data_IF_708566821578
#
_entry.id   IF_708566821578
#
_cell.length_a   1.000
_cell.length_b   1.000
_cell.length_c   1.000
_cell.angle_alpha   90.00
_cell.angle_beta   90.00
_cell.angle_gamma   90.00
#
_symmetry.space_group_name_H-M   'P 1'
#
loop_
_entity.id
_entity.type
_entity.pdbx_description
1 polymer ?
#
# COMPACT_ATOMS: atom_id res chain seq x y z
N UNK A 1 -8.21 -14.90 12.32
CA UNK A 1 -7.63 -14.31 11.00
C UNK A 1 -8.99 -14.50 10.32
N UNK A 2 -9.13 -13.24 9.60
CA UNK A 2 -10.42 -13.16 8.67
C UNK A 2 -10.13 -13.69 7.63
N UNK A 3 -10.77 -15.10 6.73
CA UNK A 3 -10.79 -15.69 5.63
C UNK A 3 -11.25 -14.41 4.54
N UNK A 4 -10.20 -14.19 3.62
CA UNK A 4 -10.99 -13.56 2.25
C UNK A 4 -9.57 -13.57 1.40
N UNK A 5 -8.56 -14.17 2.01
CA UNK A 5 -7.76 -14.63 0.91
C UNK A 5 -6.31 -15.89 1.62
N UNK A 6 -5.91 -16.68 1.30
CA UNK A 6 -4.99 -17.64 1.39
C UNK A 6 -3.57 -17.42 1.14
N UNK A 7 -3.11 -16.53 2.34
CA UNK A 7 -1.62 -16.52 2.37
C UNK A 7 -0.55 -17.14 1.85
N UNK A 8 -1.08 -18.54 1.93
CA UNK A 8 -0.15 -19.45 1.57
C UNK A 8 0.14 -19.74 0.03
N UNK A 9 -0.93 -19.41 -0.85
CA UNK A 9 -1.13 -19.45 -1.87
C UNK A 9 -0.34 -18.23 -2.31
N UNK A 10 -0.89 -16.62 -1.59
CA UNK A 10 -0.17 -15.89 -2.19
C UNK A 10 1.71 -15.83 -2.22
N UNK A 11 1.89 -16.51 -1.01
CA UNK A 11 3.49 -16.64 -0.87
C UNK A 11 3.92 -17.84 -1.63
N UNK A 12 2.81 -18.98 -1.89
CA UNK A 12 3.90 -19.56 -3.22
C UNK A 12 3.90 -19.66 -3.94
N UNK A 13 2.98 -18.30 -4.87
CA UNK A 13 2.99 -17.58 -6.37
C UNK A 13 4.10 -16.97 -6.01
N UNK A 14 4.36 -15.94 -5.06
CA UNK A 14 5.64 -15.05 -5.39
C UNK A 14 6.86 -16.20 -5.39
N UNK A 15 7.00 -17.08 -4.36
CA UNK A 15 8.54 -17.71 -4.22
C UNK A 15 8.61 -18.74 -5.14
N UNK A 16 7.87 -19.53 -5.29
CA UNK A 16 8.08 -21.03 -6.45
C UNK A 16 7.48 -21.02 -7.43
N UNK A 17 6.09 -19.63 -7.83
CA UNK A 17 6.06 -19.75 -9.12
C UNK A 17 6.77 -18.65 -10.13
N UNK A 18 6.89 -17.35 -9.16
CA UNK A 18 7.57 -16.38 -9.73
C UNK A 18 8.65 -16.27 -9.27
N UNK A 19 9.37 -16.75 -8.37
CA UNK A 19 11.07 -16.63 -8.21
C UNK A 19 11.36 -15.82 -8.16
N UNK A 20 10.89 -14.66 -7.04
CA UNK A 20 10.65 -13.44 -6.42
C UNK A 20 12.19 -12.86 -5.87
N UNK A 21 12.77 -14.11 -5.38
CA UNK A 21 14.49 -14.48 -5.25
C UNK A 21 14.96 -13.38 -6.50
N UNK A 22 14.79 -14.20 -7.49
CA UNK A 22 15.64 -13.15 -8.24
C UNK A 22 15.49 -11.56 -8.75
N UNK A 23 14.92 -11.02 -8.33
CA UNK A 23 14.49 -9.33 -8.08
C UNK A 23 15.06 -9.40 -6.83
N UNK A 24 15.97 -10.42 -5.59
CA UNK A 24 16.31 -9.39 -5.25
C UNK A 24 18.01 -9.18 -5.38
N UNK A 25 18.37 -9.62 -6.62
CA UNK A 25 19.84 -10.31 -7.36
C UNK A 25 19.96 -8.73 -7.87
N UNK A 26 18.92 -7.86 -8.08
CA UNK A 26 19.40 -6.39 -8.60
C UNK A 26 19.74 -5.23 -7.43
N UNK A 27 21.06 -4.60 -8.02
CA UNK A 27 21.53 -3.74 -6.71
C UNK A 27 20.65 -3.26 -6.34
N UNK A 28 19.33 -2.05 -6.63
CA UNK A 28 18.27 -1.51 -6.07
C UNK A 28 17.45 -2.55 -4.94
N UNK A 29 17.31 -4.08 -5.37
CA UNK A 29 16.47 -4.35 -4.32
C UNK A 29 17.53 -5.16 -3.25
N UNK A 30 19.06 -4.94 -2.68
CA UNK A 30 19.49 -5.99 -2.06
C UNK A 30 19.03 -5.93 -0.48
N UNK A 31 18.37 -4.93 -0.54
CA UNK A 31 18.18 -5.40 0.94
C UNK A 31 17.08 -5.83 1.41
N UNK A 32 16.02 -6.44 0.40
CA UNK A 32 15.01 -7.41 0.36
C UNK A 32 15.79 -9.14 0.45
N UNK A 33 14.89 -9.51 0.72
CA UNK A 33 15.19 -11.43 0.74
C UNK A 33 13.57 -11.52 1.45
N UNK A 34 13.34 -12.85 1.24
CA UNK A 34 12.71 -14.01 1.18
C UNK A 34 11.76 -13.91 2.27
N UNK A 35 12.57 -13.76 3.67
CA UNK A 35 12.43 -13.93 5.03
C UNK A 35 11.26 -12.29 5.48
N UNK A 36 12.31 -11.28 5.02
CA UNK A 36 12.00 -10.15 4.85
C UNK A 36 10.20 -9.62 4.45
N UNK A 37 10.71 -9.98 3.17
CA UNK A 37 9.17 -9.50 2.41
C UNK A 37 7.70 -10.85 2.92
N UNK A 38 7.94 -12.34 3.39
CA UNK A 38 7.38 -12.77 4.16
C UNK A 38 7.14 -12.40 5.23
N UNK A 39 7.77 -11.19 6.11
CA UNK A 39 7.17 -10.62 7.61
C UNK A 39 6.78 -9.58 6.94
N UNK A 40 7.01 -8.87 5.90
CA UNK A 40 6.42 -8.16 5.61
C UNK A 40 4.55 -8.12 5.15
N UNK A 41 4.59 -9.16 4.22
CA UNK A 41 3.43 -9.25 3.94
C UNK A 41 2.15 -9.93 5.21
N UNK A 42 3.23 -10.55 5.68
CA UNK A 42 2.23 -11.16 7.50
C UNK A 42 1.94 -9.90 7.87
N UNK A 43 2.21 -8.81 8.07
CA UNK A 43 2.51 -7.66 8.49
C UNK A 43 1.13 -6.62 8.00
N UNK A 44 0.84 -7.07 6.96
CA UNK A 44 0.09 -6.20 5.66
C UNK A 44 -1.25 -6.77 6.09
N UNK A 45 -1.27 -7.93 5.98
CA UNK A 45 -2.95 -8.86 6.22
C UNK A 45 -3.23 -8.69 7.76
N UNK A 46 -2.02 -8.45 8.90
CA UNK A 46 -2.20 -8.53 10.38
C UNK A 46 -3.26 -6.89 10.33
N UNK A 47 -2.82 -5.96 9.95
CA UNK A 47 -3.24 -5.00 9.58
C UNK A 47 -4.79 -4.84 9.17
N UNK A 48 -4.59 -4.90 7.99
CA UNK A 48 -5.93 -5.34 7.09
C UNK A 48 -6.74 -6.24 7.98
N UNK A 49 -6.87 -7.25 8.82
CA UNK A 49 -7.55 -7.80 9.54
C UNK A 49 -8.05 -6.95 10.79
N UNK A 50 -7.49 -5.98 11.34
CA UNK A 50 -7.69 -4.98 12.84
C UNK A 50 -8.52 -3.82 11.93
N UNK A 51 -7.67 -3.44 10.84
CA UNK A 51 -8.53 -2.08 10.54
C UNK A 51 -9.53 -1.87 9.25
N UNK A 52 -9.12 -2.67 7.91
CA UNK A 52 -9.80 -2.98 7.44
C UNK A 52 -10.97 -3.48 7.34
N UNK A 53 -10.92 -4.74 6.91
CA UNK A 53 -11.53 -5.86 7.17
C UNK A 53 -13.09 -5.73 7.78
N UNK A 54 -12.70 -4.98 9.20
CA UNK A 54 -13.91 -5.34 10.43
C UNK A 54 -14.62 -3.66 9.50
N UNK A 55 -14.64 -3.20 8.64
CA UNK A 55 -15.54 -1.97 8.31
C UNK A 55 -15.92 -1.74 7.02
N UNK A 56 -15.18 -3.17 6.57
CA UNK A 56 -15.49 -3.76 4.44
C UNK A 56 -17.26 -3.30 4.40
N UNK A 57 -18.15 -4.09 4.91
CA UNK A 57 -19.42 -3.74 5.34
C UNK A 57 -20.35 -2.45 5.47
N UNK A 58 -19.57 -1.87 6.62
CA UNK A 58 -19.84 -0.30 6.48
C UNK A 58 -19.89 0.33 5.68
N UNK A 59 -18.76 0.08 4.81
CA UNK A 59 -18.41 1.45 3.99
C UNK A 59 -19.12 0.49 2.90
N UNK A 60 -19.25 -0.28 2.40
CA UNK A 60 -20.37 -0.94 0.98
C UNK A 60 -21.71 -0.38 1.29
N UNK A 61 -22.25 -0.35 2.47
CA UNK A 61 -23.96 -0.03 2.76
C UNK A 61 -23.75 1.72 2.89
N UNK A 62 -22.61 1.85 3.49
CA UNK A 62 -22.49 3.56 3.48
C UNK A 62 -21.48 4.25 2.83
N UNK A 63 -21.79 4.50 0.92
CA UNK A 63 -20.96 4.83 0.41
C UNK A 63 -20.69 6.34 0.80
N UNK A 64 -19.64 6.40 -0.07
CA UNK A 64 -19.25 8.41 0.05
C UNK A 64 -20.08 9.01 -0.10
N UNK A 65 -20.74 10.47 -0.13
CA UNK A 65 -21.79 10.86 -0.55
C UNK A 65 -21.49 12.47 -0.52
N UNK A 66 -21.52 13.01 -1.78
CA UNK A 66 -21.70 14.74 -2.02
C UNK A 66 -22.72 15.22 -1.42
N UNK A 67 -23.08 16.06 -0.66
CA UNK A 67 -23.58 16.44 0.13
C UNK A 67 -23.24 18.51 0.80
N UNK A 68 -24.05 19.09 0.26
CA UNK A 68 -23.67 20.56 0.53
C UNK A 68 -22.39 20.54 0.45
N UNK A 69 -22.10 20.43 -1.01
CA UNK A 69 -20.55 21.04 -1.47
C UNK A 69 -19.40 20.27 -1.09
N UNK A 70 -19.59 19.15 -0.17
CA UNK A 70 -18.43 18.29 0.44
C UNK A 70 -18.77 17.03 -0.10
N UNK A 71 -17.60 16.34 0.20
CA UNK A 71 -17.15 14.72 0.20
C UNK A 71 -17.48 14.30 1.83
N UNK A 72 -18.58 13.14 2.04
CA UNK A 72 -18.49 12.57 3.59
C UNK A 72 -18.34 11.45 3.12
N UNK A 73 -16.83 10.83 3.90
CA UNK A 73 -16.59 9.43 3.59
C UNK A 73 -16.46 8.84 4.50
N UNK A 74 -16.09 7.29 5.17
CA UNK A 74 -16.09 6.85 6.10
C UNK A 74 -15.36 7.11 7.35
N UNK A 75 -15.52 7.70 8.84
CA UNK A 75 -14.92 8.13 9.83
C UNK A 75 -13.43 7.63 9.87
N UNK A 76 -13.27 6.00 9.92
CA UNK A 76 -11.99 5.86 10.07
C UNK A 76 -10.97 6.03 9.10
N UNK A 77 -11.31 6.46 7.57
CA UNK A 77 -10.56 6.45 6.61
C UNK A 77 -9.31 7.66 6.76
N UNK A 78 -9.41 8.58 7.46
CA UNK A 78 -8.84 9.33 7.74
C UNK A 78 -7.74 9.42 8.29
N UNK A 79 -7.90 7.94 10.11
CA UNK A 79 -6.66 8.01 10.43
C UNK A 79 -6.14 6.28 10.24
N UNK A 80 -6.77 5.85 8.75
CA UNK A 80 -6.45 4.96 8.70
C UNK A 80 -5.32 5.23 7.63
N UNK A 81 -5.61 6.27 6.62
CA UNK A 81 -4.80 6.97 5.62
C UNK A 81 -3.49 7.30 6.07
N UNK A 82 -3.62 8.43 7.35
CA UNK A 82 -2.66 8.59 8.14
C UNK A 82 -1.55 7.63 8.73
N UNK A 83 -2.28 6.63 8.97
CA UNK A 83 -1.38 5.46 9.73
C UNK A 83 -0.19 4.82 8.56
N UNK A 84 -1.41 4.56 7.54
CA UNK A 84 -0.32 4.20 5.89
C UNK A 84 0.70 5.21 5.48
N UNK A 85 0.66 6.21 5.57
CA UNK A 85 1.72 7.13 5.41
C UNK A 85 2.62 7.25 6.20
N UNK A 86 2.49 6.75 7.74
CA UNK A 86 3.18 6.73 8.56
C UNK A 86 4.12 5.55 8.61
N UNK A 87 3.59 4.33 7.81
CA UNK A 87 3.93 2.66 8.39
C UNK A 87 4.56 3.02 6.79
N UNK A 88 4.59 3.95 5.73
CA UNK A 88 5.40 3.74 4.31
C UNK A 88 4.69 3.18 3.45
N UNK A 89 3.40 2.66 3.84
CA UNK A 89 2.57 2.22 2.72
C UNK A 89 2.23 3.19 1.51
N UNK A 90 2.27 4.22 1.78
CA UNK A 90 1.69 4.77 0.52
C UNK A 90 3.48 5.25 -0.36
N UNK A 91 4.06 5.43 -0.16
CA UNK A 91 5.70 5.77 -0.54
C UNK A 91 6.77 4.74 -0.89
N UNK A 92 6.05 3.25 -0.58
CA UNK A 92 6.73 1.91 -0.76
C UNK A 92 7.77 1.50 -1.53
N UNK A 93 7.86 2.36 -2.35
CA UNK A 93 8.16 2.00 -3.91
C UNK A 93 8.99 3.14 -3.99
N UNK A 94 9.66 4.00 -3.66
CA UNK A 94 10.62 5.09 -3.81
C UNK A 94 11.44 4.99 -3.47
N UNK A 95 12.25 6.14 -3.79
CA UNK A 95 13.83 5.72 -3.90
C UNK A 95 14.38 6.20 -2.34
N UNK A 96 14.82 5.51 -1.32
CA UNK A 96 15.08 5.92 0.13
C UNK A 96 15.47 7.74 -0.12
N UNK A 97 15.89 8.17 -1.04
CA UNK A 97 16.41 9.56 -1.05
C UNK A 97 15.04 10.38 -0.77
N UNK A 98 13.69 9.89 -1.38
CA UNK A 98 12.79 10.85 -1.47
C UNK A 98 11.89 10.11 -0.37
N UNK A 99 12.49 9.62 0.93
CA UNK A 99 11.89 8.75 1.97
C UNK A 99 10.99 7.34 1.81
N UNK A 100 10.77 6.94 0.42
CA UNK A 100 10.50 5.42 0.76
C UNK A 100 11.44 4.35 0.85
N UNK A 101 10.99 3.35 0.99
CA UNK A 101 11.02 1.73 0.78
C UNK A 101 11.83 0.79 0.06
N UNK A 102 11.99 1.55 -1.29
CA UNK A 102 12.61 1.53 -2.66
C UNK A 102 12.31 -0.50 -2.95
N UNK A 103 10.96 -0.73 -2.22
CA UNK A 103 10.47 -1.61 -2.87
C UNK A 103 9.83 -2.39 -3.89
N UNK A 104 10.22 -3.78 -3.81
CA UNK A 104 10.15 -4.31 -5.47
C UNK A 104 8.85 -4.09 -5.78
N UNK A 105 8.72 -3.66 -6.45
CA UNK A 105 6.81 -3.56 -7.32
C UNK A 105 5.83 -4.80 -7.35
N UNK A 106 6.63 -5.76 -7.67
CA UNK A 106 6.03 -7.36 -7.08
C UNK A 106 5.41 -7.52 -5.53
N UNK A 107 6.43 -7.41 -4.48
CA UNK A 107 6.25 -7.08 -3.59
C UNK A 107 5.07 -6.10 -2.58
N UNK A 108 5.36 -4.45 -3.55
CA UNK A 108 4.33 -4.21 -3.22
C UNK A 108 3.06 -4.29 -3.84
N UNK A 109 2.93 -4.85 -4.94
CA UNK A 109 1.46 -5.49 -5.64
C UNK A 109 0.99 -6.85 -4.67
N UNK A 110 2.00 -7.08 -4.33
CA UNK A 110 1.22 -8.61 -2.98
C UNK A 110 0.35 -7.59 -2.04
N UNK A 111 1.24 -6.93 -0.99
CA UNK A 111 0.71 -6.22 -0.25
C UNK A 111 -0.87 -5.51 -0.57
N UNK A 112 -0.41 -5.05 -1.86
CA UNK A 112 -1.74 -4.09 -2.12
C UNK A 112 -2.99 -5.37 -2.46
N UNK A 113 -2.59 -6.29 -3.05
CA UNK A 113 -3.55 -7.96 -3.09
C UNK A 113 -4.56 -8.03 -1.98
N UNK A 114 -3.37 -7.97 -0.78
CA UNK A 114 -3.85 -8.34 0.58
C UNK A 114 -4.84 -7.21 1.16
N UNK A 115 -4.65 -5.34 0.94
CA UNK A 115 -5.58 -4.33 1.20
C UNK A 115 -6.67 -4.84 0.23
N UNK A 116 -6.42 -4.83 -0.92
CA UNK A 116 -7.76 -5.16 -1.53
C UNK A 116 -8.57 -6.15 -1.51
N UNK A 117 -8.19 -7.46 -1.16
CA UNK A 117 -8.70 -8.48 -0.53
C UNK A 117 -9.56 -7.87 0.80
N UNK A 118 -9.30 -7.34 1.60
CA UNK A 118 -9.88 -6.61 2.57
C UNK A 118 -10.95 -6.23 2.69
N UNK A 119 -10.61 -4.81 2.00
CA UNK A 119 -11.63 -3.73 1.61
C UNK A 119 -11.33 -3.07 0.76
N UNK A 120 -11.29 -3.56 -0.73
CA UNK A 120 -11.43 -2.28 -1.85
C UNK A 120 -11.94 -0.96 -1.54
N UNK A 121 -12.50 -0.29 -0.97
CA UNK A 121 -12.73 0.67 -0.49
C UNK A 121 -11.26 1.77 -0.18
N UNK A 122 -10.40 1.28 0.86
CA UNK A 122 -9.35 1.72 1.06
C UNK A 122 -8.06 2.14 0.48
N UNK A 123 -7.57 0.85 -0.21
CA UNK A 123 -6.45 1.15 -1.05
C UNK A 123 -6.22 2.20 -2.61
N UNK A 124 -7.69 2.69 -3.10
CA UNK A 124 -8.04 3.57 -4.08
C UNK A 124 -7.16 5.04 -3.65
N UNK A 125 -7.59 5.11 -2.48
CA UNK A 125 -6.92 6.62 -1.56
C UNK A 125 -5.43 6.68 -1.03
N UNK A 126 -4.47 5.25 -0.93
CA UNK A 126 -3.41 5.40 -1.10
C UNK A 126 -2.64 5.31 -2.74
N UNK A 127 -3.23 4.48 -3.47
CA UNK A 127 -2.32 3.99 -4.69
C UNK A 127 -2.65 5.56 -5.22
N UNK A 128 -3.97 6.28 -5.21
CA UNK A 128 -3.74 7.23 -6.73
C UNK A 128 -3.29 8.54 -5.24
N UNK A 129 -2.61 8.76 -4.51
CA UNK A 129 -1.82 9.42 -3.55
C UNK A 129 -0.39 8.86 -4.29
N UNK A 130 0.14 7.69 -4.04
CA UNK A 130 1.35 7.41 -4.19
C UNK A 130 1.55 7.62 -6.12
N UNK A 131 0.50 7.41 -6.89
CA UNK A 131 0.82 7.53 -7.77
C UNK A 131 0.62 9.05 -8.45
N UNK A 132 0.21 10.02 -7.61
CA UNK A 132 0.32 11.36 -8.12
C UNK A 132 1.59 11.84 -7.45
N UNK A 133 2.39 11.34 -6.19
CA UNK A 133 3.76 11.53 -5.89
C UNK A 133 4.56 10.99 -6.88
N UNK A 134 4.15 9.77 -7.64
CA UNK A 134 5.45 9.31 -8.46
C UNK A 134 5.64 9.74 -9.40
N UNK A 135 4.48 11.05 -10.23
CA UNK A 135 4.40 11.63 -11.20
C UNK A 135 5.35 13.16 -10.76
N UNK A 136 5.05 13.83 -9.56
CA UNK A 136 5.66 14.61 -9.31
C UNK A 136 7.60 14.28 -9.26
N UNK A 137 7.43 13.08 -8.69
CA UNK A 137 8.70 12.83 -8.52
C UNK A 137 9.67 12.45 -9.74
N UNK A 138 9.21 11.76 -10.44
CA UNK A 138 9.58 11.77 -11.99
C UNK A 138 9.40 12.98 -12.74
N UNK A 139 8.88 13.46 -12.82
CA UNK A 139 8.51 14.82 -13.98
C UNK A 139 8.85 15.90 -13.14
N UNK A 140 8.13 16.36 -12.33
CA UNK A 140 8.06 17.69 -11.15
C UNK A 140 9.10 18.15 -10.89
N UNK A 141 9.43 19.37 -11.52
CA UNK A 141 10.68 20.62 -11.06
C UNK A 141 10.79 20.75 -9.57
N UNK A 142 11.53 21.05 -9.27
CA UNK A 142 12.21 20.70 -7.37
C UNK A 142 11.42 21.69 -6.43
N UNK A 143 10.56 22.69 -6.76
CA UNK A 143 9.45 23.65 -6.34
C UNK A 143 8.48 22.90 -5.61
N UNK A 144 7.81 22.02 -6.92
CA UNK A 144 6.51 20.94 -6.77
C UNK A 144 6.86 19.60 -5.91
N UNK A 145 8.22 19.13 -6.20
CA UNK A 145 8.93 17.88 -5.14
C UNK A 145 9.00 18.50 -3.74
N UNK A 146 9.96 19.60 -3.57
CA UNK A 146 9.77 19.65 -2.07
C UNK A 146 8.72 20.31 -1.20
N UNK A 147 7.54 20.84 -2.05
CA UNK A 147 6.63 21.03 -2.14
C UNK A 147 5.27 20.01 -1.06
N UNK A 148 5.38 18.97 -2.44
CA UNK A 148 4.36 18.11 -2.28
C UNK A 148 4.68 16.75 -1.58
N UNK A 149 5.77 15.93 -2.35
CA UNK A 149 6.19 15.02 -1.93
C UNK A 149 6.19 14.84 0.15
N UNK A 150 6.59 15.58 0.65
CA UNK A 150 6.37 14.99 2.37
C UNK A 150 5.87 15.08 2.77
N UNK A 151 4.48 15.59 1.96
CA UNK A 151 3.36 15.47 3.14
C UNK A 151 1.86 14.25 2.42
N UNK A 152 2.48 13.52 1.21
CA UNK A 152 1.50 12.78 0.31
C UNK A 152 1.88 11.36 1.04
#
# INVERSE_FOLDING_TARGET
MADYMSMDTLKWLLHDVHDVDEVFKYERYQDYDGESVDILLDSAKTWSDQEFYPIFREMDENPCRFVDGKITSHPALKKILKKAGQDGWIGNIFDYEDGGAQMPHVVANAANHIFEAANNHIPGYMGLTSGAADLIRTFGVKELKDKYIPKM
#
